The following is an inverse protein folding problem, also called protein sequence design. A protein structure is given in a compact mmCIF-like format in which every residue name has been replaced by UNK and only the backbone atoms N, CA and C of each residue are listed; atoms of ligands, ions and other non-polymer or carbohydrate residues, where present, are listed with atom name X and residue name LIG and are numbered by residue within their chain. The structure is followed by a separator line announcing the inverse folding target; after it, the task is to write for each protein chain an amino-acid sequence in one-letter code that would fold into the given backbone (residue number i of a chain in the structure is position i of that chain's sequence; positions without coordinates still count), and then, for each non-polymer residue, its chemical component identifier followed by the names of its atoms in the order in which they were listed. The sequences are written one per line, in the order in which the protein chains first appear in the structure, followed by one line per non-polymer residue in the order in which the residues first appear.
data_IF_550919126487
#
_entry.id   IF_550919126487
#
_cell.length_a   1.000
_cell.length_b   1.000
_cell.length_c   1.000
_cell.angle_alpha   90.00
_cell.angle_beta   90.00
_cell.angle_gamma   90.00
#
_symmetry.space_group_name_H-M   'P 1'
#
loop_
_entity.id
_entity.type
_entity.pdbx_description
1 polymer ?
#
# COMPACT_ATOMS: atom_id res chain seq x y z
N UNK A 1 15.05 -4.20 -11.14
CA UNK A 1 14.26 -3.52 -12.43
C UNK A 1 14.23 -2.34 -13.30
N UNK A 2 13.78 -1.52 -12.90
CA UNK A 2 13.73 -0.18 -13.04
C UNK A 2 14.91 0.15 -13.59
N UNK A 3 16.00 0.11 -12.87
CA UNK A 3 17.33 0.64 -12.95
C UNK A 3 17.79 0.18 -14.69
N UNK A 4 17.81 -1.58 -14.37
CA UNK A 4 18.75 -1.96 -15.24
C UNK A 4 17.62 -1.93 -17.00
N UNK A 5 16.42 -2.20 -16.90
CA UNK A 5 15.79 -1.23 -18.00
C UNK A 5 16.05 0.02 -18.82
N UNK A 6 15.84 0.98 -17.67
CA UNK A 6 15.84 2.45 -18.16
C UNK A 6 17.44 2.52 -18.95
N UNK A 7 18.43 2.17 -17.75
CA UNK A 7 19.87 2.37 -18.51
C UNK A 7 20.08 1.42 -19.61
N UNK A 8 19.76 0.42 -19.82
CA UNK A 8 19.90 -0.14 -20.85
C UNK A 8 18.67 0.25 -22.60
N UNK A 9 17.79 0.13 -22.16
CA UNK A 9 16.57 1.12 -23.13
C UNK A 9 17.11 2.60 -23.35
N UNK A 10 17.32 3.22 -23.03
CA UNK A 10 17.93 4.71 -23.15
C UNK A 10 19.14 4.75 -23.81
N UNK A 11 20.53 3.36 -23.83
CA UNK A 11 21.78 3.46 -24.17
C UNK A 11 22.25 4.19 -23.35
N UNK A 12 22.30 3.81 -22.09
CA UNK A 12 23.23 5.06 -20.98
C UNK A 12 22.94 6.17 -20.68
N UNK A 13 21.89 6.74 -21.77
CA UNK A 13 22.01 8.33 -21.92
C UNK A 13 20.96 8.71 -20.69
N UNK A 14 20.39 7.38 -19.52
CA UNK A 14 19.61 7.55 -18.53
C UNK A 14 20.38 7.40 -17.18
N UNK A 15 21.36 7.76 -16.60
CA UNK A 15 21.53 6.91 -15.09
C UNK A 15 20.60 6.95 -14.15
N UNK A 16 20.37 5.44 -13.35
CA UNK A 16 20.06 5.15 -11.96
C UNK A 16 20.69 5.13 -10.37
N UNK A 17 20.44 5.97 -9.96
CA UNK A 17 21.22 5.83 -8.54
C UNK A 17 19.98 5.21 -7.61
N UNK A 18 19.88 4.41 -6.93
CA UNK A 18 19.42 3.68 -5.84
C UNK A 18 19.80 4.04 -4.50
N UNK A 19 18.98 5.02 -3.52
CA UNK A 19 19.01 5.05 -2.19
C UNK A 19 18.57 4.27 -1.03
N UNK A 20 19.18 3.42 -0.06
CA UNK A 20 17.74 2.87 0.28
C UNK A 20 17.92 3.05 1.84
N UNK A 21 16.85 3.05 2.12
CA UNK A 21 16.16 3.78 3.87
C UNK A 21 16.03 4.77 3.73
N UNK A 22 16.91 5.55 4.58
CA UNK A 22 16.73 7.14 5.21
C UNK A 22 18.08 7.75 4.97
N UNK A 23 18.35 7.69 3.59
CA UNK A 23 19.69 7.96 3.51
C UNK A 23 19.54 9.19 2.40
N UNK A 24 18.57 9.75 2.06
CA UNK A 24 17.95 10.56 1.29
C UNK A 24 17.14 11.47 2.10
N UNK A 25 16.22 11.15 2.97
CA UNK A 25 14.79 11.87 3.69
C UNK A 25 14.72 10.72 4.83
N UNK A 26 14.21 11.31 6.23
CA UNK A 26 13.90 10.65 7.42
C UNK A 26 12.32 9.92 7.00
N UNK A 27 11.66 10.54 6.51
CA UNK A 27 9.88 10.12 6.31
C UNK A 27 9.30 10.74 5.27
N UNK A 28 8.30 9.92 5.13
CA UNK A 28 7.26 9.63 3.57
C UNK A 28 6.70 11.41 2.83
N UNK A 29 6.30 12.55 4.03
CA UNK A 29 6.21 13.81 3.42
C UNK A 29 7.91 14.24 2.96
N UNK A 30 8.48 14.47 4.33
CA UNK A 30 10.15 15.30 3.75
C UNK A 30 10.49 14.34 2.13
N UNK A 31 10.32 12.99 2.30
CA UNK A 31 10.83 12.65 0.82
C UNK A 31 10.32 12.98 -0.07
N UNK A 32 8.85 13.22 -0.17
CA UNK A 32 8.14 13.41 -1.32
C UNK A 32 7.98 15.15 -1.63
N UNK A 33 8.29 15.73 -0.42
CA UNK A 33 8.55 17.35 -0.58
C UNK A 33 9.88 17.49 -1.10
N UNK A 34 11.20 16.70 -0.77
CA UNK A 34 12.27 16.68 -1.73
C UNK A 34 11.71 16.52 -3.30
N UNK A 35 10.85 14.94 -3.79
CA UNK A 35 10.77 15.36 -5.27
C UNK A 35 9.94 16.12 -5.71
N UNK A 36 8.93 17.08 -4.80
CA UNK A 36 8.36 18.20 -5.43
C UNK A 36 9.42 19.28 -5.54
N UNK A 37 10.41 19.84 -4.75
CA UNK A 37 11.27 21.00 -5.27
C UNK A 37 12.17 20.02 -6.38
N UNK A 38 12.90 18.98 -6.52
CA UNK A 38 13.54 18.43 -7.44
C UNK A 38 15.02 17.95 -6.71
N UNK A 39 14.76 17.64 -5.68
CA UNK A 39 16.42 17.56 -5.00
C UNK A 39 15.98 15.99 -5.13
N UNK A 40 15.10 15.18 -4.99
CA UNK A 40 14.98 13.83 -5.34
C UNK A 40 14.27 13.70 -6.61
N UNK A 41 14.78 13.04 -7.65
CA UNK A 41 13.90 12.36 -9.11
C UNK A 41 12.91 11.78 -8.47
N UNK A 42 12.20 10.51 -8.24
CA UNK A 42 12.04 9.84 -7.72
C UNK A 42 11.84 8.90 -6.13
N UNK A 43 10.65 8.96 -5.78
CA UNK A 43 10.43 8.67 -4.85
C UNK A 43 8.97 7.36 -4.40
N UNK A 44 9.15 6.25 -3.72
CA UNK A 44 8.23 5.35 -3.43
C UNK A 44 8.05 5.43 -2.10
N UNK A 45 6.55 5.54 -2.15
CA UNK A 45 5.83 5.94 -0.73
C UNK A 45 4.33 4.61 -0.86
N UNK A 46 3.62 4.54 0.55
CA UNK A 46 2.26 4.18 0.87
C UNK A 46 0.99 5.43 0.36
N UNK A 47 0.46 4.63 0.52
CA UNK A 47 -0.80 5.63 0.75
C UNK A 47 -0.84 6.12 1.90
N UNK A 48 -0.64 5.65 2.96
CA UNK A 48 -0.76 6.42 3.76
C UNK A 48 0.57 7.37 4.35
N UNK A 49 1.93 6.77 3.69
CA UNK A 49 2.80 8.14 3.76
C UNK A 49 2.63 9.29 2.72
N UNK A 50 2.14 9.05 1.64
CA UNK A 50 1.65 10.18 0.83
C UNK A 50 0.54 11.17 1.35
N UNK A 51 -0.36 10.79 2.47
CA UNK A 51 -1.58 10.95 2.71
C UNK A 51 -1.31 12.99 3.14
N UNK A 52 -0.27 13.15 4.01
CA UNK A 52 -0.49 14.55 4.28
C UNK A 52 -0.14 15.63 2.83
N UNK A 53 0.19 15.34 2.15
CA UNK A 53 0.52 15.81 0.85
C UNK A 53 -0.72 15.89 -0.10
N UNK A 54 -1.48 14.53 0.25
CA UNK A 54 -2.34 14.33 -1.22
C UNK A 54 -3.27 13.37 -0.27
N UNK A 55 -4.08 13.84 0.70
CA UNK A 55 -5.07 12.70 1.24
C UNK A 55 -5.97 12.51 0.97
N UNK A 56 -6.49 11.95 -0.33
CA UNK A 56 -7.46 11.65 -1.06
C UNK A 56 -7.04 9.75 -1.21
N UNK A 57 -5.16 9.91 -1.91
CA UNK A 57 -4.57 8.21 -1.80
C UNK A 57 -4.89 7.56 -0.74
N UNK A 58 -5.33 8.23 0.48
CA UNK A 58 -5.92 6.75 1.35
C UNK A 58 -7.05 5.86 0.82
N UNK A 59 -7.84 6.18 -0.32
CA UNK A 59 -9.18 5.66 -0.42
C UNK A 59 -7.94 4.27 -0.93
N UNK A 60 -6.45 3.93 -1.04
CA UNK A 60 -6.22 2.69 -1.45
C UNK A 60 -5.89 2.13 0.15
N UNK A 61 -6.20 2.33 1.30
CA UNK A 61 -6.50 1.81 2.45
C UNK A 61 -7.83 1.77 3.11
N UNK A 62 -9.17 2.54 2.20
CA UNK A 62 -10.06 1.99 2.46
C UNK A 62 -10.60 0.13 2.81
N UNK A 63 -10.64 0.07 3.64
CA UNK A 63 -10.64 -1.63 3.92
C UNK A 63 -11.54 -2.42 3.08
N UNK A 64 -11.78 -3.48 2.90
CA UNK A 64 -12.18 -4.57 2.18
C UNK A 64 -13.38 -4.23 0.88
N UNK A 65 -12.45 -3.40 -0.37
CA UNK A 65 -13.26 -3.15 -1.40
C UNK A 65 -12.89 -3.89 -2.14
N UNK A 66 -11.74 -4.19 -2.37
CA UNK A 66 -11.24 -5.30 -3.51
C UNK A 66 -11.23 -6.77 -2.96
N UNK A 67 -11.61 -7.54 -3.79
CA UNK A 67 -12.02 -8.81 -3.69
C UNK A 67 -10.53 -9.81 -3.48
N UNK A 68 -9.84 -9.68 -4.77
CA UNK A 68 -8.13 -10.39 -4.53
C UNK A 68 -7.47 -9.89 -5.59
N UNK A 69 -6.08 -10.11 -5.34
CA UNK A 69 -4.93 -9.61 -6.25
C UNK A 69 -5.10 -9.35 -7.83
N UNK A 70 -6.21 -10.06 -8.21
CA UNK A 70 -6.55 -9.99 -10.11
C UNK A 70 -7.19 -8.39 -10.24
N UNK A 71 -8.43 -8.63 -8.80
CA UNK A 71 -9.35 -7.15 -8.98
C UNK A 71 -8.33 -5.95 -8.78
N UNK A 72 -7.41 -6.15 -7.42
CA UNK A 72 -6.47 -4.93 -7.05
C UNK A 72 -5.67 -4.62 -8.35
N UNK A 73 -5.26 -5.41 -9.09
CA UNK A 73 -4.15 -5.38 -10.08
C UNK A 73 -4.80 -4.68 -11.75
N UNK A 74 -5.89 -5.05 -11.85
CA UNK A 74 -6.97 -5.17 -12.81
C UNK A 74 -7.26 -2.53 -12.83
N UNK A 75 -7.37 -2.41 -11.23
CA UNK A 75 -8.15 -1.79 -10.82
C UNK A 75 -6.85 -0.42 -11.28
N UNK A 76 -5.19 -0.86 -10.17
CA UNK A 76 -4.05 -0.45 -10.28
C UNK A 76 -3.47 -0.18 -11.74
N UNK A 77 -3.86 -0.74 -12.61
CA UNK A 77 -3.30 -1.12 -14.41
C UNK A 77 -4.03 0.13 -15.06
N UNK A 78 -5.35 0.82 -14.42
CA UNK A 78 -6.69 1.33 -15.20
C UNK A 78 -6.28 2.81 -15.28
N UNK A 79 -7.88 2.91 -15.53
CA UNK A 79 -7.86 4.32 -15.72
C UNK A 79 -7.90 4.77 -14.19
N UNK A 80 -8.07 3.96 -13.20
CA UNK A 80 -8.26 4.87 -11.88
C UNK A 80 -6.93 5.62 -11.54
N UNK A 81 -5.58 4.68 -11.76
CA UNK A 81 -4.38 5.31 -11.41
C UNK A 81 -4.21 7.03 -12.40
N UNK A 82 -4.54 6.42 -13.28
CA UNK A 82 -4.93 7.59 -13.89
C UNK A 82 -5.35 9.09 -13.67
N UNK A 83 -6.48 8.89 -13.30
CA UNK A 83 -7.03 9.73 -12.53
C UNK A 83 -6.74 9.72 -11.04
N UNK A 84 -6.20 9.07 -10.35
CA UNK A 84 -5.80 9.23 -9.11
C UNK A 84 -3.88 10.45 -9.78
N UNK A 85 -3.36 10.09 -10.73
CA UNK A 85 -2.06 11.02 -11.65
C UNK A 85 -2.93 12.72 -11.78
N UNK A 86 -3.83 12.49 -12.07
CA UNK A 86 -4.77 13.98 -12.56
C UNK A 86 -4.68 14.59 -11.13
N UNK A 87 -5.36 14.00 -10.28
CA UNK A 87 -5.63 14.70 -8.66
C UNK A 87 -4.50 14.66 -8.07
N UNK A 88 -3.58 14.16 -8.21
CA UNK A 88 -2.41 14.45 -7.92
C UNK A 88 -1.47 15.55 -8.23
N UNK A 89 -1.45 15.79 -9.70
CA UNK A 89 -1.06 16.79 -10.58
C UNK A 89 -1.92 18.26 -9.70
N UNK A 90 -2.86 18.16 -9.44
CA UNK A 90 -3.71 19.31 -8.94
C UNK A 90 -3.17 19.73 -7.65
N UNK A 91 -3.53 18.70 -6.84
CA UNK A 91 -3.41 18.92 -6.03
C UNK A 91 -1.61 19.37 -4.65
N UNK A 92 -0.81 19.47 -6.09
CA UNK A 92 0.45 19.71 -5.71
C UNK A 92 0.97 20.81 -6.96
N UNK A 93 0.61 21.62 -7.01
CA UNK A 93 0.61 22.59 -8.61
C UNK A 93 1.47 22.52 -9.58
N UNK A 94 1.15 20.48 -10.03
CA UNK A 94 1.82 20.02 -11.02
C UNK A 94 3.19 19.81 -10.35
N UNK A 95 3.85 19.58 -9.24
CA UNK A 95 5.04 19.58 -9.21
C UNK A 95 4.83 17.74 -8.63
N UNK A 96 4.46 16.70 -8.09
CA UNK A 96 4.35 15.19 -8.05
C UNK A 96 3.36 14.98 -8.61
N UNK A 97 4.12 14.01 -9.86
CA UNK A 97 3.34 13.06 -11.13
C UNK A 97 3.75 11.37 -10.47
N UNK A 98 2.54 10.93 -10.52
CA UNK A 98 2.05 9.51 -9.65
C UNK A 98 2.67 8.50 -11.44
N UNK A 99 3.10 8.29 -11.45
CA UNK A 99 4.36 7.17 -11.93
C UNK A 99 3.34 5.71 -12.34
N UNK A 100 3.42 5.48 -11.15
CA UNK A 100 2.70 4.01 -11.17
C UNK A 100 1.71 3.53 -9.67
N UNK A 101 1.14 2.44 -9.91
CA UNK A 101 0.53 2.02 -8.11
C UNK A 101 1.38 0.27 -8.25
N UNK A 102 1.96 -0.02 -7.98
CA UNK A 102 2.58 -1.37 -7.48
C UNK A 102 2.03 -1.88 -6.52
N UNK A 103 3.06 -2.79 -6.11
CA UNK A 103 2.71 -3.35 -4.27
C UNK A 103 3.90 -4.01 -3.86
N UNK A 104 3.86 -3.39 -2.22
CA UNK A 104 5.29 -3.44 -1.49
C UNK A 104 4.97 -4.49 -0.81
N UNK A 105 3.75 -4.96 -0.40
CA UNK A 105 3.91 -6.51 0.21
C UNK A 105 2.64 -6.89 0.70
N UNK A 106 1.99 -7.06 -0.16
CA UNK A 106 0.70 -7.85 -0.67
C UNK A 106 -0.55 -7.28 -0.08
N UNK A 107 -1.45 -8.10 1.08
CA UNK A 107 -2.50 -7.64 1.59
C UNK A 107 -2.02 -7.58 3.26
N UNK A 108 -2.65 -5.90 3.48
CA UNK A 108 -2.85 -5.98 4.44
C UNK A 108 -3.14 -6.93 5.81
N UNK A 109 -2.81 -7.25 6.97
CA UNK A 109 -3.35 -8.30 7.65
C UNK A 109 -3.12 -7.86 9.17
N UNK A 110 -3.99 -7.51 10.32
CA UNK A 110 -3.72 -7.46 11.66
C UNK A 110 -2.60 -8.85 12.41
N UNK A 111 -1.45 -8.09 12.68
CA UNK A 111 -0.36 -8.76 13.71
C UNK A 111 -0.24 -8.17 14.84
N UNK A 112 -0.21 -9.51 15.88
CA UNK A 112 0.13 -8.45 17.16
C UNK A 112 0.77 -9.59 18.20
N UNK A 113 1.15 -9.25 19.46
CA UNK A 113 2.26 -9.88 20.61
C UNK A 113 1.75 -10.52 21.24
N UNK A 114 0.12 -10.43 21.13
CA UNK A 114 -0.89 -10.92 22.25
C UNK A 114 -1.87 -12.37 22.11
N UNK A 115 -2.70 -12.14 21.25
CA UNK A 115 -3.71 -13.02 20.85
C UNK A 115 -3.78 -13.50 19.37
N UNK A 116 -4.59 -14.36 19.24
CA UNK A 116 -5.35 -14.28 17.64
C UNK A 116 -6.40 -13.56 17.93
N UNK A 117 -6.86 -13.01 16.70
CA UNK A 117 -7.79 -11.98 16.13
C UNK A 117 -8.63 -13.09 15.50
N UNK A 118 -10.04 -13.23 15.99
CA UNK A 118 -10.95 -13.87 15.30
C UNK A 118 -11.96 -13.19 14.99
N UNK A 119 -12.70 -11.74 15.87
CA UNK A 119 -13.54 -10.74 15.77
C UNK A 119 -13.09 -9.60 15.87
N UNK A 120 -13.79 -8.46 15.39
CA UNK A 120 -13.80 -7.16 15.69
C UNK A 120 -13.36 -7.34 17.87
N UNK A 121 -13.91 -7.64 18.36
CA UNK A 121 -14.02 -7.81 20.07
C UNK A 121 -12.83 -8.23 20.33
N UNK A 122 -12.18 -9.06 19.65
CA UNK A 122 -10.44 -9.39 20.06
C UNK A 122 -9.52 -8.34 20.01
N UNK A 123 -10.03 -7.47 18.74
CA UNK A 123 -8.89 -6.20 19.04
C UNK A 123 -8.89 -4.95 20.40
N UNK A 124 -10.40 -5.19 21.59
CA UNK A 124 -10.58 -4.41 22.41
C UNK A 124 -9.00 -4.23 23.11
N UNK A 125 -9.02 -3.16 23.37
CA UNK A 125 -7.53 -2.79 24.24
C UNK A 125 -6.17 -3.23 23.73
N UNK A 126 -6.03 -3.66 22.56
CA UNK A 126 -4.82 -3.60 21.79
C UNK A 126 -4.24 -2.55 20.92
N UNK A 127 -3.36 -2.13 21.63
CA UNK A 127 -2.56 -0.59 20.86
C UNK A 127 -1.84 -1.35 19.49
N UNK A 128 -2.37 -0.96 18.72
CA UNK A 128 -2.22 -1.63 17.09
C UNK A 128 -1.21 -0.24 16.38
N UNK A 129 0.08 -0.17 16.02
CA UNK A 129 0.72 0.32 14.87
C UNK A 129 0.14 1.04 13.66
N UNK A 130 -0.19 2.04 13.43
CA UNK A 130 -0.63 2.54 12.12
C UNK A 130 0.58 3.59 11.66
N UNK A 131 0.46 3.89 10.37
CA UNK A 131 1.30 4.96 9.86
C UNK A 131 0.65 6.06 9.99
N UNK A 132 1.65 7.04 9.72
CA UNK A 132 1.45 8.52 10.38
C UNK A 132 0.07 9.28 9.58
N UNK A 133 -0.81 8.39 9.42
CA UNK A 133 -2.03 9.02 8.57
C UNK A 133 -3.55 8.89 9.32
N UNK A 134 -4.48 9.28 9.35
CA UNK A 134 -5.76 9.56 9.47
C UNK A 134 -6.65 8.62 9.41
N UNK A 135 -7.04 7.90 8.10
CA UNK A 135 -8.05 6.58 7.95
C UNK A 135 -7.20 5.67 8.29
N UNK A 136 -6.05 5.02 8.31
CA UNK A 136 -5.30 3.82 8.93
C UNK A 136 -5.58 3.91 10.93
N UNK A 137 -6.11 4.76 11.31
CA UNK A 137 -6.10 5.25 12.76
C UNK A 137 -7.26 5.09 12.78
N UNK A 138 -8.44 5.35 11.87
CA UNK A 138 -9.96 5.71 12.17
C UNK A 138 -10.56 4.05 11.69
N UNK A 139 -10.02 3.19 11.34
CA UNK A 139 -9.95 1.78 10.69
C UNK A 139 -10.09 1.31 12.37
N UNK A 140 -8.68 1.54 12.80
CA UNK A 140 -7.86 0.61 14.18
C UNK A 140 -9.51 0.98 14.86
N UNK A 141 -9.49 2.66 15.39
CA UNK A 141 -10.66 2.82 16.50
C UNK A 141 -12.05 1.98 15.87
N UNK A 142 -12.07 2.04 14.82
CA UNK A 142 -13.59 1.33 14.37
C UNK A 142 -14.17 0.07 14.48
N UNK A 143 -12.36 -0.92 15.10
CA UNK A 143 -12.40 -2.05 15.41
C UNK A 143 -12.47 -2.74 16.85
N UNK A 144 -12.29 -1.15 17.27
CA UNK A 144 -12.19 -1.13 19.08
C UNK A 144 -10.83 -1.19 19.62
N UNK A 145 -9.49 -1.02 18.81
CA UNK A 145 -8.68 -0.85 19.41
C UNK A 145 -7.77 0.37 19.26
N UNK A 146 -6.48 0.92 19.97
CA UNK A 146 -6.21 2.10 19.99
C UNK A 146 -5.15 2.10 19.13
N UNK A 147 -5.13 3.21 18.27
CA UNK A 147 -4.29 3.33 17.10
C UNK A 147 -3.55 4.02 17.64
N UNK A 148 -1.93 3.81 17.66
CA UNK A 148 -0.68 4.32 17.59
C UNK A 148 0.21 4.89 16.54
N UNK A 149 0.28 5.90 16.02
CA UNK A 149 0.71 6.53 14.67
C UNK A 149 2.03 6.50 14.75
N UNK A 150 2.94 5.52 14.07
CA UNK A 150 4.54 5.46 14.41
C UNK A 150 5.29 5.19 13.02
N UNK A 151 6.06 6.19 13.06
CA UNK A 151 6.86 5.71 11.58
C UNK A 151 7.47 4.59 11.65
N UNK A 152 7.59 4.59 9.91
CA UNK A 152 8.35 3.25 9.29
C UNK A 152 9.92 2.03 10.25
N UNK A 153 10.44 3.12 10.59
CA UNK A 153 12.12 2.93 10.74
C UNK A 153 11.62 2.65 12.06
N UNK A 154 10.81 3.15 12.95
CA UNK A 154 10.93 3.22 14.18
C UNK A 154 9.86 2.24 14.67
N UNK A 155 9.28 0.81 14.05
CA UNK A 155 8.65 -0.06 14.19
C UNK A 155 9.00 -1.18 15.32
N UNK A 156 10.16 -1.58 14.81
CA UNK A 156 10.77 -2.65 15.56
C UNK A 156 10.80 -2.65 16.62
N UNK A 157 11.61 -1.34 16.91
CA UNK A 157 11.58 -1.40 18.54
C UNK A 157 11.14 -0.50 19.19
N UNK A 158 10.06 -0.10 18.70
CA UNK A 158 8.86 -0.13 19.38
C UNK A 158 7.58 -1.38 19.80
N UNK A 159 7.91 -2.46 19.07
CA UNK A 159 7.72 -3.71 19.63
C UNK A 159 8.45 -4.40 20.92
N UNK A 160 9.68 -4.29 20.78
CA UNK A 160 10.67 -4.47 21.66
C UNK A 160 10.54 -4.20 22.92
N UNK A 161 9.80 -2.60 23.03
CA UNK A 161 9.32 -1.62 24.34
C UNK A 161 8.31 -2.01 24.44
N UNK A 162 7.40 -2.46 23.78
CA UNK A 162 6.44 -2.85 24.27
C UNK A 162 5.21 -1.37 23.88
N UNK A 163 5.84 -0.61 23.14
CA UNK A 163 4.45 0.78 22.55
C UNK A 163 3.83 0.77 22.22
N UNK A 164 3.87 -0.30 21.33
CA UNK A 164 2.51 -1.16 20.49
C UNK A 164 2.76 -2.55 20.71
N UNK A 165 1.80 -3.06 20.70
CA UNK A 165 1.38 -4.63 20.29
C UNK A 165 0.74 -5.12 19.28
N UNK A 166 0.35 -4.54 18.27
CA UNK A 166 0.16 -4.93 17.24
C UNK A 166 0.57 -3.83 15.66
N UNK A 167 0.58 -4.50 14.43
CA UNK A 167 0.49 -3.48 13.39
C UNK A 167 -0.21 -4.10 12.19
N UNK A 168 -0.43 -3.14 11.05
CA UNK A 168 -1.04 -3.79 10.06
C UNK A 168 -0.42 -4.30 9.02
N UNK A 169 0.26 -5.22 8.35
CA UNK A 169 1.43 -5.67 7.39
C UNK A 169 1.01 -6.96 6.88
N UNK A 170 1.70 -6.67 5.51
CA UNK A 170 2.28 -7.80 4.80
C UNK A 170 2.98 -9.04 5.46
N UNK A 171 2.55 -10.15 5.41
CA UNK A 171 3.48 -11.37 6.05
C UNK A 171 5.18 -10.77 5.24
N UNK A 172 5.39 -10.44 4.57
CA UNK A 172 6.08 -10.32 3.36
C UNK A 172 7.64 -9.28 4.34
N UNK A 173 6.60 -8.48 4.95
CA UNK A 173 7.26 -7.18 5.85
C UNK A 173 7.27 -7.66 6.87
N UNK A 174 6.56 -8.38 7.63
CA UNK A 174 6.52 -8.87 9.24
C UNK A 174 7.80 -9.41 9.12
N UNK A 175 8.16 -10.53 7.90
CA UNK A 175 9.15 -11.63 8.09
C UNK A 175 10.82 -10.82 7.58
N UNK A 176 10.48 -9.76 6.75
CA UNK A 176 11.41 -9.20 6.62
C UNK A 176 12.02 -8.15 7.35
N UNK A 177 11.04 -7.13 8.17
CA UNK A 177 11.52 -6.62 9.21
C UNK A 177 12.02 -7.12 10.61
N UNK A 178 11.87 -8.82 10.57
CA UNK A 178 12.01 -9.54 11.55
C UNK A 178 10.90 -9.52 12.79
N UNK A 179 9.98 -8.85 12.55
CA UNK A 179 8.67 -9.03 13.85
C UNK A 179 8.41 -9.73 14.57
N UNK A 180 8.75 -11.10 14.21
CA UNK A 180 9.26 -12.24 15.44
C UNK A 180 9.81 -11.58 16.72
N UNK A 181 10.74 -11.52 16.00
CA UNK A 181 11.65 -11.48 17.03
C UNK A 181 11.83 -9.92 17.70
N UNK A 182 10.85 -9.36 17.69
CA UNK A 182 10.33 -8.39 18.44
C UNK A 182 8.85 -8.75 19.30
N UNK A 183 8.65 -10.06 19.12
CA UNK A 183 7.96 -10.94 19.87
C UNK A 183 6.78 -10.95 18.96
N UNK A 184 6.58 -10.49 17.68
CA UNK A 184 5.02 -10.87 17.05
C UNK A 184 4.96 -12.26 16.56
N UNK A 185 3.57 -12.55 17.31
CA UNK A 185 3.08 -14.49 17.28
C UNK A 185 2.25 -13.91 16.31
N UNK A 186 1.30 -13.49 16.14
CA UNK A 186 0.00 -13.41 15.44
C UNK A 186 -0.42 -12.56 14.60
N UNK A 187 -1.20 -13.28 14.18
CA UNK A 187 -1.41 -13.18 12.63
C UNK A 187 -2.82 -13.49 11.94
N UNK A 188 -3.60 -12.41 12.17
CA UNK A 188 -5.13 -12.80 10.80
C UNK A 188 -5.11 -12.53 9.65
N UNK A 189 -5.10 -13.58 8.87
CA UNK A 189 -5.32 -12.91 6.96
C UNK A 189 -6.64 -12.69 7.04
N UNK A 190 -6.77 -11.32 7.43
CA UNK A 190 -8.25 -10.76 7.20
C UNK A 190 -7.86 -10.16 5.81
N UNK A 191 -6.87 -9.55 5.42
CA UNK A 191 -6.97 -9.22 3.56
C UNK A 191 -7.41 -7.74 3.77
N UNK A 192 -7.46 -7.09 5.10
CA UNK A 192 -8.62 -5.64 4.48
C UNK A 192 -7.99 -4.84 3.52
N UNK A 193 -6.98 -4.28 3.15
CA UNK A 193 -6.57 -3.77 2.27
C UNK A 193 -5.29 -3.94 1.53
N UNK A 194 -4.96 -3.64 0.27
CA UNK A 194 -3.87 -3.88 -0.76
C UNK A 194 -2.90 -2.99 -0.68
N UNK A 195 -2.00 -3.35 -0.27
CA UNK A 195 -0.30 -2.66 -0.44
C UNK A 195 -0.06 -1.80 -1.38
N UNK A 196 -0.67 -1.12 -1.67
CA UNK A 196 -0.58 -0.07 -3.07
C UNK A 196 1.09 0.53 -2.82
N UNK A 197 1.98 0.48 -4.00
CA UNK A 197 3.53 0.89 -3.92
C UNK A 197 3.13 2.38 -4.74
N UNK A 198 3.09 3.63 -4.34
CA UNK A 198 2.95 4.70 -5.21
C UNK A 198 4.18 5.31 -5.53
N UNK A 199 4.69 4.95 -6.38
CA UNK A 199 6.20 5.81 -7.22
C UNK A 199 5.78 7.04 -7.63
N UNK A 200 6.39 8.35 -7.41
CA UNK A 200 6.17 9.69 -7.66
C UNK A 200 7.55 10.06 -7.97
N UNK A 201 7.41 10.66 -9.40
CA UNK A 201 8.65 11.92 -9.90
C UNK A 201 8.42 12.89 -10.25
N UNK A 202 9.19 13.84 -9.83
CA UNK A 202 9.45 15.23 -10.15
C UNK A 202 8.71 15.68 -11.64
N UNK A 203 7.47 16.13 -12.18
CA UNK A 203 6.88 16.26 -13.02
C UNK A 203 7.79 17.64 -13.78
N UNK A 204 8.67 18.35 -13.33
CA UNK A 204 8.70 19.03 -14.26
C UNK A 204 10.77 18.43 -14.96
N UNK A 205 11.09 17.65 -14.12
CA UNK A 205 12.57 16.91 -14.40
C UNK A 205 11.55 16.11 -15.70
N UNK A 206 10.43 15.49 -15.05
CA UNK A 206 9.89 13.96 -16.63
C UNK A 206 9.46 14.92 -18.04
N UNK A 207 8.88 16.54 -17.63
CA UNK A 207 8.29 17.18 -18.75
C UNK A 207 9.65 17.49 -19.94
N UNK A 208 11.11 18.30 -18.67
CA UNK A 208 12.50 18.15 -19.28
C UNK A 208 12.91 17.23 -20.17
N UNK A 209 12.25 15.65 -19.99
CA UNK A 209 12.88 14.69 -20.84
C UNK A 209 12.87 14.68 -22.27
N UNK A 210 13.44 14.73 -23.27
CA UNK A 210 12.85 14.62 -24.60
C UNK A 210 12.09 13.26 -24.73
N UNK A 211 11.46 13.32 -25.60
CA UNK A 211 10.18 12.31 -25.90
C UNK A 211 10.64 10.66 -25.89
N UNK A 212 11.69 10.76 -26.59
CA UNK A 212 12.14 9.11 -26.17
C UNK A 212 12.53 8.72 -25.00
N UNK A 213 12.64 9.19 -24.26
CA UNK A 213 13.46 9.06 -22.85
C UNK A 213 12.35 8.93 -21.83
N UNK A 214 11.05 10.17 -22.32
CA UNK A 214 10.08 10.15 -21.51
C UNK A 214 9.30 8.79 -21.54
N UNK A 215 9.43 8.35 -22.62
CA UNK A 215 8.96 6.88 -23.00
C UNK A 215 9.64 5.65 -22.91
N UNK A 216 10.95 5.78 -22.34
CA UNK A 216 11.42 4.43 -21.51
C UNK A 216 11.97 4.48 -20.26
N UNK A 217 11.32 5.81 -19.55
CA UNK A 217 10.98 6.05 -18.38
C UNK A 217 9.22 5.40 -18.14
N UNK A 218 8.38 5.80 -18.78
CA UNK A 218 7.42 5.41 -18.63
C UNK A 218 6.99 3.79 -18.81
N UNK A 219 7.66 3.06 -19.61
CA UNK A 219 8.36 1.66 -19.81
C UNK A 219 8.41 1.21 -18.98
N UNK A 220 9.92 1.83 -18.20
CA UNK A 220 10.51 1.06 -16.79
C UNK A 220 9.35 1.15 -16.29
N UNK A 221 8.54 1.95 -15.53
CA UNK A 221 7.57 2.20 -14.25
C UNK A 221 6.61 1.15 -14.66
N UNK A 222 6.15 0.62 -16.09
CA UNK A 222 5.43 -0.50 -16.46
C UNK A 222 6.10 -1.90 -16.25
N UNK A 223 7.36 -1.68 -16.31
CA UNK A 223 7.62 -3.32 -15.90
C UNK A 223 8.24 -2.94 -14.76
N UNK A 224 8.46 -2.45 -13.77
CA UNK A 224 8.57 -2.25 -12.34
C UNK A 224 7.25 -2.23 -11.72
N UNK A 225 6.18 -1.65 -11.91
CA UNK A 225 4.82 -2.67 -11.67
C UNK A 225 4.47 -3.88 -11.70
N UNK A 226 4.82 -4.46 -13.35
CA UNK A 226 4.38 -6.10 -13.12
C UNK A 226 5.17 -6.52 -12.02
N UNK A 227 6.80 -6.58 -11.68
CA UNK A 227 7.79 -6.97 -10.52
C UNK A 227 6.88 -6.85 -10.09
N UNK A 228 6.77 -5.86 -9.21
CA UNK A 228 6.16 -5.64 -8.33
C UNK A 228 4.38 -6.25 -7.63
N UNK A 229 3.85 -6.36 -8.65
CA UNK A 229 2.49 -7.34 -8.37
C UNK A 229 3.27 -8.86 -8.19
N UNK A 230 4.00 -9.36 -9.19
CA UNK A 230 5.12 -10.32 -8.83
C UNK A 230 5.62 -10.68 -7.67
N UNK A 231 6.30 -10.03 -6.88
CA UNK A 231 7.39 -10.18 -5.82
C UNK A 231 6.52 -10.55 -4.32
N UNK A 232 5.47 -9.98 -4.13
CA UNK A 232 5.08 -10.08 -2.51
C UNK A 232 4.17 -11.58 -3.05
N UNK A 233 3.69 -11.68 -4.09
CA UNK A 233 2.85 -13.20 -4.28
C UNK A 233 3.70 -14.15 -3.87
N UNK A 234 5.15 -14.64 -5.01
CA UNK A 234 6.17 -15.34 -4.74
C UNK A 234 6.75 -15.20 -3.44
N UNK A 235 7.03 -14.35 -2.92
CA UNK A 235 7.86 -14.20 -1.56
C UNK A 235 6.71 -14.87 -0.19
N UNK A 236 5.66 -14.46 -0.39
CA UNK A 236 4.47 -14.68 0.59
C UNK A 236 4.24 -16.10 1.02
N UNK A 237 4.59 -16.93 0.31
CA UNK A 237 4.94 -18.53 0.31
C UNK A 237 5.33 -19.06 1.69
N UNK A 238 6.76 -18.22 1.05
CA UNK A 238 8.16 -18.75 1.71
C UNK A 238 8.12 -18.16 3.55
N UNK A 239 7.41 -16.94 3.19
CA UNK A 239 7.36 -16.15 4.72
C UNK A 239 5.80 -16.79 5.16
N UNK A 240 5.37 -17.14 4.59
CA UNK A 240 4.09 -18.00 4.98
C UNK A 240 4.67 -18.99 6.54
N UNK A 241 5.16 -19.98 5.61
CA UNK A 241 5.77 -21.32 6.03
C UNK A 241 6.67 -20.85 7.40
N UNK A 242 8.21 -19.76 6.88
CA UNK A 242 9.02 -18.91 7.73
C UNK A 242 8.04 -18.98 9.29
N UNK A 243 7.11 -18.28 8.97
CA UNK A 243 6.79 -17.77 10.04
C UNK A 243 5.64 -19.10 11.08
N UNK A 244 5.05 -19.83 10.51
CA UNK A 244 4.64 -21.05 11.42
C UNK A 244 5.65 -21.58 11.76
N UNK A 245 6.38 -22.50 10.73
CA UNK A 245 7.89 -22.54 10.86
C UNK A 245 8.50 -22.05 12.40
N UNK A 246 8.79 -20.77 12.94
CA UNK A 246 9.42 -19.93 13.92
C UNK A 246 8.49 -20.05 14.67
N UNK A 247 7.15 -20.91 14.96
CA UNK A 247 6.27 -20.36 16.03
C UNK A 247 5.08 -19.72 16.45
N UNK A 248 5.03 -19.04 14.90
CA UNK A 248 3.95 -18.22 14.91
C UNK A 248 2.26 -18.85 14.61
N UNK A 249 1.35 -18.02 15.01
CA UNK A 249 0.14 -18.47 14.97
C UNK A 249 -0.41 -17.70 13.83
N UNK A 250 -0.94 -18.15 12.70
CA UNK A 250 -1.55 -17.88 11.36
C UNK A 250 -2.95 -18.51 11.57
N UNK A 251 -3.56 -17.43 11.39
CA UNK A 251 -5.00 -17.50 11.44
C UNK A 251 -6.01 -17.58 10.07
N UNK A 252 -6.34 -18.08 9.38
CA UNK A 252 -7.19 -17.48 8.35
C UNK A 252 -8.75 -17.20 8.64
N UNK A 253 -9.30 -16.51 8.60
CA UNK A 253 -10.87 -16.19 9.14
C UNK A 253 -11.84 -16.62 8.14
N UNK A 254 -13.06 -17.39 8.83
CA UNK A 254 -13.67 -17.97 7.57
C UNK A 254 -14.55 -16.54 7.04
N UNK A 255 -14.91 -16.95 6.13
CA UNK A 255 -15.77 -15.60 5.37
C UNK A 255 -17.17 -14.97 6.05
N UNK A 256 -17.74 -15.88 7.17
CA UNK A 256 -19.00 -14.87 8.26
C UNK A 256 -17.52 -14.08 9.23
N UNK A 257 -16.63 -14.92 9.54
CA UNK A 257 -15.79 -13.53 10.71
C UNK A 257 -15.07 -12.80 10.16
N UNK A 258 -14.78 -12.61 8.15
CA UNK A 258 -14.06 -11.84 7.77
C UNK A 258 -15.21 -10.91 7.33
N UNK A 259 -16.69 -10.87 7.10
CA UNK A 259 -17.83 -10.25 7.38
C UNK A 259 -17.86 -9.34 8.37
N UNK A 260 -17.74 -9.65 9.30
CA UNK A 260 -17.89 -9.34 10.75
C UNK A 260 -16.81 -7.86 10.96
N UNK A 261 -15.34 -8.19 10.41
CA UNK A 261 -14.58 -7.16 10.22
C UNK A 261 -14.85 -5.86 9.32
N UNK A 262 -15.72 -6.29 8.25
CA UNK A 262 -16.10 -5.23 7.10
C UNK A 262 -16.94 -4.48 7.42
N UNK A 263 -18.10 -5.15 8.60
CA UNK A 263 -19.12 -4.85 8.74
C UNK A 263 -18.80 -3.51 9.70
N UNK A 264 -17.96 -3.88 10.55
CA UNK A 264 -17.22 -3.17 11.92
C UNK A 264 -16.59 -2.13 11.23
N UNK A 265 -15.93 -2.18 10.10
CA UNK A 265 -15.09 -1.05 9.35
C UNK A 265 -15.66 -0.22 8.93
N UNK A 266 -17.01 -0.47 8.51
CA UNK A 266 -18.29 0.34 7.52
C UNK A 266 -18.42 2.28 7.51
N UNK A 267 -18.13 2.34 8.94
CA UNK A 267 -18.01 3.51 9.22
C UNK A 267 -16.93 4.57 8.63
N UNK A 268 -15.68 3.61 8.42
CA UNK A 268 -14.78 4.69 7.89
C UNK A 268 -14.50 4.87 6.59
N UNK A 269 -15.76 4.32 5.49
CA UNK A 269 -16.10 4.59 4.11
C UNK A 269 -16.84 6.79 4.40
N UNK A 270 -17.60 6.64 5.21
CA UNK A 270 -18.58 7.74 6.04
C UNK A 270 -17.16 8.52 6.23
N UNK A 271 -16.41 8.60 7.27
CA UNK A 271 -15.47 9.10 7.73
C UNK A 271 -14.63 9.96 6.12
N UNK A 272 -13.95 9.06 5.19
CA UNK A 272 -13.17 9.38 4.27
C UNK A 272 -13.98 10.07 3.30
N UNK A 273 -14.68 9.83 3.09
CA UNK A 273 -16.03 10.87 1.84
C UNK A 273 -16.30 12.28 2.64
N UNK A 274 -16.42 12.75 4.66
CA UNK A 274 -16.94 13.48 5.37
C UNK A 274 -15.46 14.36 5.36
N UNK A 275 -13.86 13.59 5.35
CA UNK A 275 -13.05 14.05 6.04
C UNK A 275 -11.62 14.60 5.17
N UNK A 276 -12.12 13.82 4.04
CA UNK A 276 -11.14 14.03 2.67
C UNK A 276 -11.23 14.78 1.57
N UNK A 277 -10.72 15.62 1.51
CA UNK A 277 -10.81 16.78 0.31
C UNK A 277 -10.66 15.66 -1.21
N UNK A 278 -11.76 15.44 -1.70
CA UNK A 278 -12.21 14.79 -3.35
C UNK A 278 -12.41 13.64 -2.71
N UNK A 279 -12.53 13.27 -1.39
CA UNK A 279 -12.43 11.89 -1.21
C UNK A 279 -14.10 10.80 -1.63
N UNK A 280 -14.78 11.84 -1.93
CA UNK A 280 -16.44 11.05 -2.56
C UNK A 280 -15.95 10.46 -3.73
N UNK A 281 -15.32 11.63 -4.91
CA UNK A 281 -15.28 11.32 -5.79
C UNK A 281 -14.27 10.66 -6.42
N UNK A 282 -13.51 10.43 -5.79
CA UNK A 282 -11.85 8.77 -5.74
C UNK A 282 -12.14 7.83 -4.88
N UNK A 283 -13.16 7.57 -4.13
CA UNK A 283 -14.00 6.79 -3.68
C UNK A 283 -14.72 5.82 -4.37
N UNK A 284 -15.92 7.10 -5.42
CA UNK A 284 -16.43 6.54 -6.54
C UNK A 284 -15.97 6.20 -7.31
N UNK A 285 -15.05 7.03 -8.24
CA UNK A 285 -13.98 6.60 -9.09
C UNK A 285 -13.22 4.78 -8.53
N UNK A 286 -12.83 4.59 -7.22
CA UNK A 286 -12.19 2.89 -7.32
C UNK A 286 -13.20 2.27 -7.31
N UNK A 287 -14.94 2.30 -6.57
CA UNK A 287 -16.19 1.42 -6.71
C UNK A 287 -15.91 0.87 -7.67
N UNK A 288 -16.54 2.02 -8.78
CA UNK A 288 -16.63 1.61 -10.33
C UNK A 288 -15.23 1.09 -11.02
N UNK A 289 -13.94 1.10 -10.54
CA UNK A 289 -12.77 0.43 -11.15
C UNK A 289 -13.10 -0.70 -10.66
N UNK A 290 -13.71 -1.51 -9.68
CA UNK A 290 -13.35 -2.59 -8.74
C UNK A 290 -14.66 -3.13 -9.75
N UNK A 291 -15.97 -2.44 -9.82
CA UNK A 291 -17.17 -3.46 -10.23
C UNK A 291 -17.12 -3.80 -11.91
N UNK A 292 -16.33 -2.79 -12.73
CA UNK A 292 -15.62 -3.19 -14.01
C UNK A 292 -14.52 -4.89 -14.34
N UNK A 293 -13.28 -4.21 -12.90
CA UNK A 293 -12.50 -5.26 -12.89
C UNK A 293 -13.26 -6.53 -12.83
N UNK A 294 -14.10 -6.66 -11.84
CA UNK A 294 -14.73 -7.63 -11.42
C UNK A 294 -15.67 -8.42 -12.71
N UNK A 295 -16.51 -7.30 -13.30
CA UNK A 295 -17.01 -8.00 -14.38
C UNK A 295 -16.51 -8.62 -15.45
N UNK A 296 -15.02 -8.00 -15.84
CA UNK A 296 -13.98 -8.62 -16.90
C UNK A 296 -13.62 -9.70 -16.87
N UNK A 297 -13.15 -9.99 -15.17
CA UNK A 297 -12.86 -11.04 -14.72
C UNK A 297 -13.53 -12.27 -14.81
N UNK A 298 -15.10 -11.94 -14.16
CA UNK A 298 -16.08 -13.46 -14.41
C UNK A 298 -16.11 -13.15 -15.45
N UNK A 299 -16.53 -12.33 -16.61
CA UNK A 299 -16.14 -13.41 -18.39
C UNK A 299 -15.41 -13.68 -18.81
N UNK A 300 -13.94 -13.30 -18.55
CA UNK A 300 -13.14 -13.82 -18.70
C UNK A 300 -12.94 -15.99 -18.34
N UNK A 301 -13.10 -15.79 -17.18
CA UNK A 301 -13.72 -17.02 -16.57
C UNK A 301 -14.47 -17.83 -17.23
N UNK A 302 -15.73 -17.58 -17.61
CA UNK A 302 -16.84 -17.91 -18.03
C UNK A 302 -16.24 -18.39 -19.83
N UNK A 303 -15.39 -17.67 -20.30
CA UNK A 303 -15.15 -18.09 -21.72
C UNK A 303 -13.86 -19.52 -21.23
N UNK A 304 -12.85 -18.83 -20.22
CA UNK A 304 -12.12 -20.30 -20.29
C UNK A 304 -12.92 -21.28 -19.30
N UNK A 305 -13.89 -21.50 -19.12
CA UNK A 305 -14.30 -22.97 -18.49
C UNK A 305 -16.03 -23.36 -19.56
N UNK A 306 -15.78 -22.67 -20.60
CA UNK A 306 -16.77 -23.18 -21.77
C UNK A 306 -15.72 -23.61 -23.26
#
# INVERSE_FOLDING_TARGET
VFKNFVESASNGRVGVEIFMGTQLCGNGAECLEGVAEGSIDVYITTSGGAAGIMPFVQVLDLPYLMADDRVAEAVLTGDFTRKMRNMGLEATDGALRLMTIGNTGGWRNFANTRRRVQSPSDMEGLKIRTVVADLPQELVRALGASPTPIPWPELFTSFQTGVVEGSKNGITDIMGMKFPDAGLQYVTLDGHAYMGALWFMNNNNFLGMPDDLRRVVVDGFSQLQQATFASPKRKSIEAYAAFVEGGGDLYVPSPAEKAMFAAAAGPVQDWFTGNVDGGEEILSALKDAVSAAEADLATAYAADLN
#
